data_IF_306259331898
#
_entry.id   IF_306259331898
#
_cell.length_a   1.000
_cell.length_b   1.000
_cell.length_c   1.000
_cell.angle_alpha   90.00
_cell.angle_beta   90.00
_cell.angle_gamma   90.00
#
_symmetry.space_group_name_H-M   'P 1'
#
loop_
_entity.id
_entity.type
_entity.pdbx_description
1 polymer ?
#
# COMPACT_ATOMS: atom_id res chain seq x y z
N UNK A 1 8.79 -27.61 10.74
CA UNK A 1 8.89 -26.29 10.76
C UNK A 1 8.32 -25.78 12.14
N UNK A 2 9.24 -25.32 12.61
CA UNK A 2 8.25 -24.25 14.36
C UNK A 2 7.93 -23.16 13.88
N UNK A 3 6.40 -22.83 14.33
CA UNK A 3 5.74 -21.39 13.65
C UNK A 3 6.93 -20.65 13.91
N UNK A 4 7.80 -19.85 14.64
CA UNK A 4 8.65 -18.99 14.94
C UNK A 4 9.96 -19.67 13.73
N UNK A 5 9.80 -19.92 12.89
CA UNK A 5 11.09 -20.49 12.12
C UNK A 5 10.33 -19.85 10.65
N UNK A 6 9.25 -20.27 10.66
CA UNK A 6 8.37 -19.66 9.27
C UNK A 6 8.10 -18.33 9.45
N UNK A 7 7.61 -17.99 10.63
CA UNK A 7 7.54 -16.35 10.91
C UNK A 7 8.87 -15.64 10.38
N UNK A 8 10.12 -15.68 10.96
CA UNK A 8 11.31 -15.22 10.91
C UNK A 8 11.93 -16.04 9.17
N UNK A 9 11.23 -16.82 8.92
CA UNK A 9 12.09 -17.04 6.76
C UNK A 9 10.64 -15.88 6.51
N UNK A 10 9.17 -15.93 6.35
CA UNK A 10 8.64 -15.06 6.04
C UNK A 10 9.03 -13.54 5.79
N UNK A 11 9.22 -13.12 6.88
CA UNK A 11 9.09 -11.85 7.45
C UNK A 11 11.08 -11.30 6.87
N UNK A 12 11.52 -12.22 7.42
CA UNK A 12 13.07 -11.90 6.46
C UNK A 12 13.15 -11.84 5.08
N UNK A 13 12.67 -13.06 4.60
CA UNK A 13 12.48 -13.27 3.06
C UNK A 13 11.43 -12.02 2.43
N UNK A 14 10.14 -11.48 3.03
CA UNK A 14 10.01 -10.29 2.50
C UNK A 14 10.67 -8.87 2.37
N UNK A 15 11.27 -8.53 3.99
CA UNK A 15 12.68 -7.42 3.89
C UNK A 15 13.33 -7.65 2.70
N UNK A 16 14.27 -8.48 2.85
CA UNK A 16 15.43 -8.94 2.01
C UNK A 16 14.87 -8.80 0.38
N UNK A 17 13.31 -8.99 0.16
CA UNK A 17 12.97 -8.71 -1.39
C UNK A 17 13.07 -7.33 -1.20
N UNK A 18 12.34 -6.24 -0.42
CA UNK A 18 12.26 -4.89 -0.36
C UNK A 18 13.41 -4.18 -0.58
N UNK A 19 14.45 -4.68 -0.17
CA UNK A 19 15.87 -3.95 -0.27
C UNK A 19 16.20 -4.33 -1.34
N UNK A 20 16.20 -5.44 -1.97
CA UNK A 20 16.66 -5.95 -2.87
C UNK A 20 16.17 -5.02 -4.45
N UNK A 21 14.81 -5.02 -4.05
CA UNK A 21 14.01 -4.03 -4.75
C UNK A 21 14.54 -2.66 -5.29
N UNK A 22 15.01 -2.09 -3.92
CA UNK A 22 15.05 -0.70 -3.53
C UNK A 22 16.61 -0.25 -4.15
N UNK A 23 17.68 -1.33 -4.14
CA UNK A 23 18.71 -1.02 -4.58
C UNK A 23 19.12 -0.85 -6.05
N UNK A 24 18.42 -1.91 -6.41
CA UNK A 24 17.91 -2.27 -7.90
C UNK A 24 17.86 -0.91 -8.54
N UNK A 25 16.48 -0.47 -7.54
CA UNK A 25 15.57 0.87 -8.47
C UNK A 25 15.93 2.06 -7.86
N UNK A 26 17.48 2.67 -7.53
CA UNK A 26 17.82 3.63 -6.83
C UNK A 26 17.77 4.68 -8.28
N UNK A 27 17.31 5.92 -7.77
CA UNK A 27 17.64 6.97 -8.24
C UNK A 27 18.91 7.82 -8.68
N UNK A 28 19.47 8.26 -9.60
CA UNK A 28 20.26 9.00 -10.25
C UNK A 28 20.10 10.47 -9.88
N UNK A 29 19.02 11.04 -10.19
CA UNK A 29 18.38 12.35 -10.28
C UNK A 29 17.37 12.39 -9.96
N UNK A 30 16.59 13.92 -8.99
CA UNK A 30 15.90 14.16 -8.70
C UNK A 30 14.49 13.99 -9.43
N UNK A 31 14.43 13.95 -10.97
CA UNK A 31 13.49 13.79 -11.73
C UNK A 31 12.89 12.33 -11.57
N UNK A 32 14.34 11.20 -11.56
CA UNK A 32 13.84 9.66 -11.32
C UNK A 32 13.02 9.49 -10.04
N UNK A 33 13.56 9.97 -9.04
CA UNK A 33 13.13 10.22 -7.57
C UNK A 33 12.20 10.59 -7.53
N UNK A 34 11.35 11.89 -7.69
CA UNK A 34 9.47 12.27 -7.68
C UNK A 34 9.21 11.85 -8.71
N UNK A 35 9.45 11.75 -9.91
CA UNK A 35 8.45 11.75 -10.54
C UNK A 35 8.71 10.07 -11.58
N UNK A 36 9.71 9.19 -11.13
CA UNK A 36 10.29 7.86 -11.83
C UNK A 36 10.24 8.20 -13.57
N UNK A 37 11.23 9.37 -13.83
CA UNK A 37 11.38 9.52 -15.31
C UNK A 37 10.04 10.19 -15.88
N UNK A 38 8.66 9.68 -15.31
CA UNK A 38 7.69 9.74 -16.00
C UNK A 38 7.55 8.77 -17.08
N UNK A 39 8.05 7.50 -17.13
CA UNK A 39 8.59 6.03 -17.20
C UNK A 39 7.38 5.28 -17.36
N UNK A 40 6.56 5.70 -16.27
CA UNK A 40 5.94 4.87 -15.17
C UNK A 40 4.02 4.45 -15.67
N UNK A 41 3.44 2.91 -16.51
CA UNK A 41 2.80 3.90 -16.84
C UNK A 41 1.35 3.99 -16.11
N UNK A 42 0.01 4.76 -16.32
CA UNK A 42 -0.97 5.02 -15.60
C UNK A 42 -1.34 4.06 -14.75
N UNK A 43 -1.70 2.73 -15.19
CA UNK A 43 -2.37 1.60 -14.65
C UNK A 43 -1.21 1.55 -13.33
N UNK A 44 -0.03 1.01 -13.78
CA UNK A 44 1.10 0.42 -12.77
C UNK A 44 1.04 1.92 -11.77
N UNK A 45 1.07 2.91 -11.87
CA UNK A 45 1.02 4.07 -10.69
C UNK A 45 -0.01 3.71 -10.04
N UNK A 46 -1.15 3.86 -10.67
CA UNK A 46 -2.66 3.67 -9.80
C UNK A 46 -2.59 2.83 -9.13
N UNK A 47 -1.98 1.19 -9.54
CA UNK A 47 -1.68 -0.09 -8.88
C UNK A 47 -0.97 0.68 -7.43
N UNK A 48 0.35 0.71 -7.42
CA UNK A 48 1.17 1.41 -6.48
C UNK A 48 0.47 2.01 -5.69
N UNK A 49 -0.76 3.76 -6.18
CA UNK A 49 -1.01 4.46 -5.04
C UNK A 49 -1.76 3.51 -4.51
N UNK A 50 -2.39 2.71 -4.72
CA UNK A 50 -3.87 1.87 -4.07
C UNK A 50 -3.40 1.01 -3.35
N UNK A 51 -1.91 0.54 -3.41
CA UNK A 51 -1.28 -0.38 -2.36
C UNK A 51 -0.73 0.03 -1.03
N UNK A 52 -0.33 1.62 -1.60
CA UNK A 52 0.47 2.10 -0.52
C UNK A 52 -0.94 2.96 0.67
N UNK A 53 -2.32 3.20 -0.41
CA UNK A 53 -3.62 3.10 0.12
C UNK A 53 -3.57 2.42 1.39
N UNK A 54 -3.53 0.87 0.98
CA UNK A 54 -3.49 0.18 2.29
C UNK A 54 -2.34 0.15 3.06
N UNK A 55 -2.22 0.90 4.31
CA UNK A 55 -1.22 0.27 5.40
C UNK A 55 -1.64 -0.64 6.27
N UNK A 56 -0.81 -1.29 6.80
CA UNK A 56 -0.97 -2.24 7.53
C UNK A 56 -2.03 -1.61 9.14
N UNK A 57 -2.22 -0.64 9.38
CA UNK A 57 -3.05 0.23 10.36
C UNK A 57 -4.36 0.14 9.78
N UNK A 58 -4.41 0.26 8.30
CA UNK A 58 -5.91 0.79 8.35
C UNK A 58 -6.27 -1.22 7.88
N UNK A 59 -5.35 -2.27 7.59
CA UNK A 59 -5.68 -3.57 7.08
C UNK A 59 -6.27 -3.77 8.74
N UNK A 60 -5.04 -4.23 9.75
CA UNK A 60 -5.57 -4.45 10.91
C UNK A 60 -6.87 -3.77 12.12
N UNK A 61 -7.07 -2.92 11.68
CA UNK A 61 -8.05 -1.79 12.39
C UNK A 61 -9.24 -2.04 11.95
N UNK A 62 -9.27 -2.04 9.67
CA UNK A 62 -10.92 -3.07 9.66
C UNK A 62 -11.35 -3.92 9.87
N UNK A 63 -10.07 -5.53 10.03
CA UNK A 63 -9.84 -6.55 10.53
C UNK A 63 -10.40 -6.62 11.63
N UNK A 64 -9.82 -5.68 12.43
CA UNK A 64 -10.44 -5.34 14.41
C UNK A 64 -11.64 -5.17 14.53
N UNK A 65 -12.13 -4.03 13.63
CA UNK A 65 -13.69 -3.50 13.69
C UNK A 65 -14.55 -4.49 13.17
N UNK A 66 -14.44 -5.07 12.24
CA UNK A 66 -15.36 -6.53 11.79
C UNK A 66 -15.37 -7.53 12.72
N UNK A 67 -14.44 -7.82 13.36
CA UNK A 67 -14.52 -8.84 14.20
C UNK A 67 -14.80 -8.32 15.54
N UNK A 68 -14.98 -7.53 16.10
CA UNK A 68 -15.86 -6.67 17.17
C UNK A 68 -17.47 -6.41 17.36
N UNK A 69 -17.42 -5.54 15.96
CA UNK A 69 -18.85 -4.91 15.53
C UNK A 69 -19.79 -5.64 14.55
N UNK A 70 -19.20 -6.86 13.83
CA UNK A 70 -20.18 -7.36 12.78
C UNK A 70 -20.11 -7.02 11.29
N UNK A 71 -21.02 -7.26 10.82
CA UNK A 71 -21.25 -6.51 9.66
C UNK A 71 -21.49 -5.06 9.47
N UNK A 72 -22.14 -4.95 10.31
CA UNK A 72 -22.22 -3.21 10.22
C UNK A 72 -20.98 -2.08 10.06
N UNK A 73 -19.92 -2.61 10.63
CA UNK A 73 -18.54 -1.85 10.79
C UNK A 73 -17.99 -2.01 9.02
N UNK A 74 -18.52 -2.93 8.26
CA UNK A 74 -18.47 -2.97 6.78
C UNK A 74 -18.52 -1.64 6.08
N UNK A 75 -19.55 -0.95 6.96
CA UNK A 75 -19.33 0.73 6.32
C UNK A 75 -18.78 1.47 6.29
N UNK A 76 -17.80 1.64 7.13
CA UNK A 76 -16.50 2.28 7.40
C UNK A 76 -15.34 1.83 6.21
N UNK A 77 -15.80 0.72 5.75
CA UNK A 77 -14.54 0.43 4.81
C UNK A 77 -15.07 0.47 3.58
N UNK A 78 -16.43 0.65 3.43
CA UNK A 78 -17.44 1.49 2.21
C UNK A 78 -16.59 2.90 2.20
N UNK A 79 -16.77 3.64 3.31
CA UNK A 79 -16.68 5.39 2.78
C UNK A 79 -15.30 5.83 3.03
N UNK A 80 -14.21 4.78 3.88
CA UNK A 80 -12.94 4.85 3.97
C UNK A 80 -12.16 4.77 2.36
N UNK A 81 -12.83 3.66 1.47
CA UNK A 81 -12.47 3.33 0.20
C UNK A 81 -13.25 4.62 -0.75
N UNK A 82 -14.34 4.60 0.02
CA UNK A 82 -15.29 5.46 -1.23
C UNK A 82 -14.55 6.91 -1.27
N UNK A 83 -13.88 7.39 0.10
CA UNK A 83 -13.41 8.76 0.46
C UNK A 83 -11.63 8.92 -0.28
N UNK A 84 -11.14 7.76 -0.54
CA UNK A 84 -10.26 8.20 -1.52
C UNK A 84 -10.44 7.94 -2.49
N UNK A 85 -11.20 7.25 -2.72
CA UNK A 85 -11.39 7.05 -4.69
C UNK A 85 -11.66 8.76 -4.96
N UNK A 86 -12.69 9.35 -4.06
CA UNK A 86 -12.85 10.80 -4.35
C UNK A 86 -11.84 11.81 -4.17
N UNK A 87 -11.12 11.67 -2.73
CA UNK A 87 -9.60 12.45 -2.91
C UNK A 87 -9.09 12.43 -4.45
N UNK A 88 -8.90 11.23 -4.71
CA UNK A 88 -8.01 10.89 -5.85
C UNK A 88 -8.47 10.93 -6.80
N UNK A 89 -9.51 11.43 -7.61
CA UNK A 89 -10.74 11.48 -8.28
C UNK A 89 -10.64 13.39 -8.17
N UNK A 90 -10.56 13.73 -7.56
CA UNK A 90 -11.59 15.03 -6.87
C UNK A 90 -10.63 16.24 -6.90
N UNK A 91 -9.35 15.61 -5.69
CA UNK A 91 -8.58 16.58 -5.41
C UNK A 91 -6.95 16.19 -5.93
N UNK A 92 -6.16 15.42 -6.26
CA UNK A 92 -5.61 15.13 -6.51
C UNK A 92 -4.67 14.95 -8.12
N UNK A 93 -5.69 15.09 -8.76
CA UNK A 93 -5.37 15.62 -10.07
C UNK A 93 -5.35 17.53 -9.89
N UNK A 94 -5.52 18.61 -9.39
CA UNK A 94 -5.43 20.00 -8.90
C UNK A 94 -4.62 20.19 -7.94
N UNK A 95 -3.76 18.91 -7.37
CA UNK A 95 -2.43 19.64 -6.28
C UNK A 95 -0.96 19.80 -7.27
#
# INVERSE_FOLDING_TARGET
MELQTVTYLIVGATFALYIGIAIWSRAGTTGEFYVAGKGVPPVLNGMATAADWMSAASFISMAGMIAFLGFDASVYVMGWTGGYVLMALLLAPYL
#
